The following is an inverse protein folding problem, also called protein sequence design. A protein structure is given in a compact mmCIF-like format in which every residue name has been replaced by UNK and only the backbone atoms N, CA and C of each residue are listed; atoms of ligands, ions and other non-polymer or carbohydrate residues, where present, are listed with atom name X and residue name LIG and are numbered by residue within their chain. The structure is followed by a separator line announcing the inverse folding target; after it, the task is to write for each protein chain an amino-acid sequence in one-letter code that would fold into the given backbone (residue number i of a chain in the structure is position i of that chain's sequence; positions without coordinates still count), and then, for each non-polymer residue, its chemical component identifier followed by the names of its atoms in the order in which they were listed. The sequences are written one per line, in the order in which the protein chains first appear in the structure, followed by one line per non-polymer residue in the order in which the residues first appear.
data_IF_546592504504
#
_entry.id   IF_546592504504
#
_cell.length_a   1.000
_cell.length_b   1.000
_cell.length_c   1.000
_cell.angle_alpha   90.00
_cell.angle_beta   90.00
_cell.angle_gamma   90.00
#
_symmetry.space_group_name_H-M   'P 1'
#
loop_
_entity.id
_entity.type
_entity.pdbx_description
1 polymer ?
#
# COMPACT_ATOMS: atom_id res chain seq x y z
N UNK A 1 -7.20 -6.28 3.18
CA UNK A 1 -6.64 -6.53 1.41
C UNK A 1 -5.32 -6.15 1.81
N UNK A 2 -4.60 -7.12 0.78
CA UNK A 2 -2.70 -6.94 0.91
C UNK A 2 -3.22 -5.73 -0.34
N UNK A 3 -1.70 -4.95 -0.01
CA UNK A 3 -0.87 -4.13 -1.34
C UNK A 3 0.23 -4.42 -2.01
N UNK A 4 0.38 -4.55 -2.91
CA UNK A 4 2.09 -5.18 -3.81
C UNK A 4 1.53 -5.78 -4.71
N UNK A 5 2.78 -6.46 -4.74
CA UNK A 5 3.03 -7.39 -6.12
C UNK A 5 3.02 -8.78 -5.85
N UNK A 6 1.83 -9.56 -5.85
CA UNK A 6 1.82 -11.20 -6.15
C UNK A 6 2.28 -12.03 -7.40
N UNK A 7 3.78 -11.99 -6.94
CA UNK A 7 4.50 -12.85 -8.24
C UNK A 7 4.48 -14.51 -8.81
N UNK A 8 3.31 -14.91 -7.48
CA UNK A 8 2.64 -16.27 -8.37
C UNK A 8 1.39 -16.14 -9.09
N UNK A 9 1.03 -15.18 -8.64
CA UNK A 9 -0.39 -14.56 -9.39
C UNK A 9 -0.31 -13.80 -10.77
N UNK A 10 0.86 -13.07 -10.75
CA UNK A 10 1.29 -12.13 -11.68
C UNK A 10 0.82 -10.94 -11.15
N UNK A 11 0.29 -10.81 -9.91
CA UNK A 11 -0.91 -9.54 -9.45
C UNK A 11 -0.13 -8.23 -9.36
N UNK A 12 -0.05 -6.89 -9.23
CA UNK A 12 0.22 -6.01 -9.02
C UNK A 12 -0.56 -5.11 -8.12
N UNK A 13 -0.95 -5.30 -6.50
CA UNK A 13 -2.26 -4.34 -6.19
C UNK A 13 -2.16 -3.28 -5.79
N UNK A 14 -2.54 -2.24 -6.32
CA UNK A 14 -2.08 -0.86 -6.21
C UNK A 14 -3.28 0.58 -5.68
N UNK A 15 -3.35 1.27 -4.96
CA UNK A 15 -4.25 2.35 -4.60
C UNK A 15 -4.31 3.41 -5.94
N UNK A 16 -5.01 3.69 -6.40
CA UNK A 16 -5.57 5.07 -7.13
C UNK A 16 -6.18 6.16 -6.17
N UNK A 17 -6.11 7.62 -6.35
CA UNK A 17 -7.25 8.45 -5.56
C UNK A 17 -8.26 8.51 -6.78
N UNK A 18 -9.33 9.00 -5.87
CA UNK A 18 -10.64 9.68 -6.75
C UNK A 18 -10.32 10.77 -7.48
N UNK A 19 -11.18 10.48 -8.45
CA UNK A 19 -11.06 11.94 -9.82
C UNK A 19 -11.23 13.08 -9.09
N UNK A 20 -12.51 13.41 -8.09
CA UNK A 20 -12.52 14.55 -7.26
C UNK A 20 -13.14 13.85 -6.26
N UNK A 21 -13.48 14.70 -4.78
CA UNK A 21 -14.24 14.39 -3.67
C UNK A 21 -15.49 13.64 -3.90
N UNK A 22 -16.01 13.88 -5.14
CA UNK A 22 -17.64 13.21 -5.69
C UNK A 22 -17.68 12.84 -6.63
N UNK A 23 -16.22 12.15 -7.19
CA UNK A 23 -16.32 11.07 -8.50
C UNK A 23 -15.04 10.05 -8.39
N UNK A 24 -15.65 9.12 -7.77
CA UNK A 24 -15.19 7.74 -7.66
C UNK A 24 -14.38 7.08 -8.69
N UNK A 25 -14.42 7.68 -9.93
CA UNK A 25 -13.41 7.78 -11.23
C UNK A 25 -12.36 8.26 -10.65
N UNK A 26 -11.17 6.89 -11.68
CA UNK A 26 -9.54 7.18 -11.15
C UNK A 26 -9.33 8.17 -11.38
N UNK A 27 -8.43 8.72 -10.57
CA UNK A 27 -7.65 10.21 -10.68
C UNK A 27 -6.47 9.56 -10.92
N UNK A 28 -5.68 10.93 -10.55
CA UNK A 28 -4.23 11.26 -11.25
C UNK A 28 -2.67 10.50 -10.25
N UNK A 29 -3.47 10.64 -8.99
CA UNK A 29 -2.49 9.66 -8.09
C UNK A 29 -2.73 8.17 -7.67
N UNK A 30 -1.36 7.35 -7.86
CA UNK A 30 -1.45 6.18 -6.96
C UNK A 30 -0.30 5.98 -6.25
N UNK A 31 -0.73 5.32 -5.04
CA UNK A 31 0.32 4.48 -4.21
C UNK A 31 1.05 3.13 -5.30
N UNK A 32 2.12 2.73 -4.91
CA UNK A 32 2.79 1.79 -5.11
C UNK A 32 4.08 1.17 -4.13
N UNK A 33 4.47 -0.11 -4.04
CA UNK A 33 5.22 -0.43 -3.33
C UNK A 33 6.17 -0.83 -4.63
N UNK A 34 7.42 0.03 -4.62
CA UNK A 34 8.66 -0.13 -5.69
C UNK A 34 9.70 -1.11 -4.97
N UNK A 35 9.65 -2.56 -5.33
CA UNK A 35 10.62 -3.77 -5.04
C UNK A 35 12.06 -3.47 -5.53
N UNK A 36 12.89 -2.34 -5.79
CA UNK A 36 13.47 -2.25 -6.17
C UNK A 36 14.59 -1.60 -4.90
N UNK A 37 15.69 -2.35 -4.03
CA UNK A 37 16.44 -1.86 -3.03
C UNK A 37 15.75 -2.48 -1.93
N UNK A 38 15.35 -1.48 -0.87
CA UNK A 38 14.94 -1.39 0.36
C UNK A 38 13.04 -1.51 -0.12
N UNK A 39 12.64 -1.83 0.32
CA UNK A 39 10.90 -2.30 -0.30
C UNK A 39 10.59 -0.24 0.11
N UNK A 40 9.68 0.41 -0.26
CA UNK A 40 9.11 1.46 0.17
C UNK A 40 7.63 1.67 -0.76
N UNK A 41 6.73 2.52 -0.18
CA UNK A 41 5.90 2.90 -0.96
C UNK A 41 6.16 4.52 -1.78
N UNK A 42 5.98 4.36 -2.69
CA UNK A 42 5.94 6.01 -3.61
C UNK A 42 4.25 6.58 -3.79
N UNK A 43 4.10 7.77 -3.72
CA UNK A 43 3.53 8.29 -4.26
C UNK A 43 3.59 8.69 -5.69
N UNK A 44 2.88 8.45 -6.90
CA UNK A 44 2.54 9.02 -8.09
C UNK A 44 1.79 9.84 -8.49
N UNK A 45 2.25 10.97 -9.31
CA UNK A 45 1.00 11.95 -9.85
C UNK A 45 1.36 11.17 -11.66
N UNK A 46 0.76 10.39 -12.48
CA UNK A 46 0.39 9.62 -13.56
C UNK A 46 1.95 8.91 -13.36
N UNK A 47 2.92 8.71 -14.15
CA UNK A 47 4.17 8.47 -14.09
C UNK A 47 5.34 8.89 -13.06
N UNK A 48 5.17 10.05 -12.40
CA UNK A 48 6.07 10.94 -11.88
C UNK A 48 5.94 10.57 -10.53
N UNK A 49 6.99 9.80 -9.42
CA UNK A 49 7.14 10.09 -7.97
C UNK A 49 6.97 11.13 -7.48
N UNK A 50 6.09 11.50 -6.95
CA UNK A 50 6.73 12.71 -5.95
C UNK A 50 6.88 12.91 -3.99
N UNK A 51 6.52 11.57 -4.05
CA UNK A 51 6.81 11.08 -2.38
C UNK A 51 6.57 9.95 -2.57
N UNK A 52 7.73 9.30 -0.97
CA UNK A 52 7.94 8.33 -0.83
C UNK A 52 8.35 8.37 0.27
N UNK A 53 7.40 6.88 1.04
CA UNK A 53 7.94 6.19 2.63
C UNK A 53 8.96 6.26 2.88
N UNK A 54 9.25 6.14 4.63
CA UNK A 54 10.24 5.66 5.06
C UNK A 54 10.49 3.87 4.39
N UNK A 55 11.92 4.04 4.35
CA UNK A 55 12.87 2.33 3.85
C UNK A 55 11.74 1.69 5.18
N UNK A 56 11.64 0.09 4.48
CA UNK A 56 11.63 -0.33 5.38
C UNK A 56 12.73 -0.96 6.02
N UNK A 57 13.35 -1.33 7.03
CA UNK A 57 11.68 -1.38 7.85
C UNK A 57 10.61 -0.92 9.24
N UNK A 58 9.38 -0.18 8.69
CA UNK A 58 8.71 0.46 8.92
C UNK A 58 7.94 0.25 10.43
N UNK A 59 8.52 1.42 11.21
CA UNK A 59 7.69 1.01 13.22
C UNK A 59 6.31 0.43 12.61
N UNK A 60 6.19 -0.89 13.47
CA UNK A 60 4.62 -1.51 12.87
C UNK A 60 3.63 -1.25 13.38
N UNK A 61 3.88 0.05 14.58
CA UNK A 61 2.84 0.24 15.56
C UNK A 61 2.72 1.69 15.32
N UNK A 62 1.82 1.99 14.69
CA UNK A 62 0.85 3.15 14.75
C UNK A 62 -0.66 3.03 15.41
N UNK A 63 -0.54 3.08 16.62
CA UNK A 63 -1.78 2.87 17.35
C UNK A 63 -2.53 1.71 17.85
N UNK A 64 -3.96 2.23 16.66
CA UNK A 64 -5.01 1.11 16.56
C UNK A 64 -4.37 0.06 14.94
N UNK A 65 -3.46 0.00 14.65
CA UNK A 65 -2.94 -0.19 13.20
C UNK A 65 -1.71 -0.88 13.18
N UNK A 66 -1.80 -2.54 13.22
CA UNK A 66 -0.45 -3.26 12.89
C UNK A 66 -0.03 -3.74 11.69
N UNK A 67 0.60 -3.00 10.76
CA UNK A 67 1.45 -3.44 9.61
C UNK A 67 1.58 -4.59 9.44
N UNK A 68 1.69 -5.19 8.70
CA UNK A 68 2.24 -6.42 8.12
C UNK A 68 2.98 -6.62 6.77
N UNK A 69 4.43 -6.69 6.77
CA UNK A 69 4.67 -6.79 5.26
C UNK A 69 5.59 -7.27 5.29
N UNK A 70 5.49 -8.79 3.80
CA UNK A 70 5.58 -9.43 3.72
C UNK A 70 7.23 -9.81 2.29
N UNK A 71 7.81 -10.24 2.56
CA UNK A 71 8.68 -10.11 1.09
C UNK A 71 9.12 -11.52 1.11
N UNK A 72 9.34 -12.09 0.39
CA UNK A 72 9.56 -14.14 -0.24
C UNK A 72 9.74 -14.02 -1.55
N UNK A 73 9.84 -14.73 -2.36
CA UNK A 73 9.86 -15.84 -3.29
C UNK A 73 8.67 -15.42 -4.00
N UNK A 74 7.38 -15.32 -3.17
CA UNK A 74 6.52 -15.54 -3.99
C UNK A 74 5.27 -14.09 -3.81
N UNK A 75 5.71 -13.58 -2.87
CA UNK A 75 4.98 -12.11 -2.99
C UNK A 75 5.63 -10.96 -2.46
N UNK A 76 5.47 -9.58 -2.15
CA UNK A 76 5.81 -9.10 -1.55
C UNK A 76 4.81 -7.79 -1.74
N UNK A 77 4.07 -7.83 -0.45
CA UNK A 77 3.12 -7.39 0.20
C UNK A 77 3.05 -6.26 1.32
N UNK A 78 2.47 -5.80 1.47
CA UNK A 78 1.91 -5.01 2.77
C UNK A 78 0.51 -5.29 2.97
N UNK A 79 0.11 -5.05 4.25
CA UNK A 79 -1.20 -5.21 4.77
C UNK A 79 -1.30 -4.98 6.32
N UNK A 80 -2.79 -4.01 5.87
CA UNK A 80 -2.99 -3.37 7.82
C UNK A 80 -4.06 -4.55 8.63
N UNK A 81 -3.36 -4.70 9.65
CA UNK A 81 -4.73 -5.50 10.30
C UNK A 81 -4.83 -4.63 12.12
N UNK A 82 -6.31 -3.89 11.49
CA UNK A 82 -6.74 -3.09 12.96
C UNK A 82 -6.60 -3.99 13.76
N UNK A 83 -6.56 -3.36 15.24
CA UNK A 83 -6.23 -4.48 16.15
C UNK A 83 -7.55 -4.50 17.34
N UNK A 84 -8.44 -3.99 17.00
CA UNK A 84 -9.57 -3.93 18.33
C UNK A 84 -11.21 -4.04 16.91
N UNK A 85 -11.87 -5.17 16.66
CA UNK A 85 -13.27 -5.24 16.01
C UNK A 85 -14.46 -4.24 15.92
N UNK A 86 -13.98 -3.87 17.33
CA UNK A 86 -15.67 -3.23 18.08
C UNK A 86 -15.58 -1.77 16.71
N UNK A 87 -14.93 -1.39 15.95
CA UNK A 87 -14.65 0.26 14.85
C UNK A 87 -15.01 -0.74 13.27
N UNK A 88 -15.39 -2.11 13.13
CA UNK A 88 -15.77 -2.74 11.86
C UNK A 88 -16.82 -2.93 12.06
N UNK A 89 -17.92 -2.83 13.11
CA UNK A 89 -19.39 -2.62 13.34
C UNK A 89 -20.11 -1.52 13.67
N UNK A 90 -20.55 -0.97 12.34
CA UNK A 90 -21.43 -0.11 12.46
C UNK A 90 -22.68 0.28 10.99
#
# INVERSE_FOLDING_TARGET
MKLGVDRKLGIDRFITSWRSADDPGIGDFSVRINPNGSPQFFLYKGKKSIARSLPWPWRSEIGLCKSTFVNDPDEMTSFYTVTDDSYLLN
#
